data_IF_851298098922
#
_entry.id   IF_851298098922
#
_cell.length_a   1.000
_cell.length_b   1.000
_cell.length_c   1.000
_cell.angle_alpha   90.00
_cell.angle_beta   90.00
_cell.angle_gamma   90.00
#
_symmetry.space_group_name_H-M   'P 1'
#
loop_
_entity.id
_entity.type
_entity.pdbx_description
1 polymer ?
#
# COMPACT_ATOMS: atom_id res chain seq x y z
N UNK A 1 -6.29 -20.54 15.43
CA UNK A 1 -7.71 -20.13 16.62
C UNK A 1 -8.06 -18.46 16.41
N UNK A 2 -7.07 -17.67 16.61
CA UNK A 2 -7.58 -16.35 16.95
C UNK A 2 -8.45 -15.45 15.53
N UNK A 3 -7.92 -16.07 14.60
CA UNK A 3 -8.71 -15.07 13.61
C UNK A 3 -9.62 -15.76 13.07
N UNK A 4 -10.27 -17.23 13.44
CA UNK A 4 -11.64 -17.85 13.28
C UNK A 4 -12.44 -16.93 13.78
N UNK A 5 -11.78 -17.01 15.38
CA UNK A 5 -13.22 -16.20 16.58
C UNK A 5 -13.36 -15.00 15.90
N UNK A 6 -12.84 -13.94 15.45
CA UNK A 6 -13.36 -13.06 14.97
C UNK A 6 -15.06 -13.09 13.91
N UNK A 7 -15.40 -14.44 13.26
CA UNK A 7 -16.31 -14.40 12.79
C UNK A 7 -17.50 -15.33 13.06
N UNK A 8 -18.54 -14.37 13.35
CA UNK A 8 -19.42 -15.16 13.98
C UNK A 8 -20.61 -16.10 12.41
N UNK A 9 -21.10 -17.14 12.86
CA UNK A 9 -21.58 -18.03 12.06
C UNK A 9 -20.82 -18.17 10.58
N UNK A 10 -19.44 -18.32 10.32
CA UNK A 10 -18.65 -18.80 9.19
C UNK A 10 -18.30 -19.94 8.80
N UNK A 11 -18.34 -20.42 7.87
CA UNK A 11 -18.93 -21.60 6.95
C UNK A 11 -17.09 -21.66 6.94
N UNK A 12 -16.78 -22.64 7.57
CA UNK A 12 -15.29 -23.11 7.15
C UNK A 12 -15.19 -23.99 6.04
N UNK A 13 -14.41 -24.19 5.22
CA UNK A 13 -14.15 -24.94 4.22
C UNK A 13 -12.18 -25.19 4.30
N UNK A 14 -12.30 -26.68 4.43
CA UNK A 14 -10.79 -27.26 4.59
C UNK A 14 -10.56 -27.33 3.07
N UNK A 15 -9.12 -26.96 2.67
CA UNK A 15 -8.36 -27.23 1.82
C UNK A 15 -6.95 -27.20 1.75
N UNK A 16 -6.18 -28.24 0.81
CA UNK A 16 -4.99 -29.17 1.21
C UNK A 16 -3.70 -27.62 0.90
N UNK A 17 -4.12 -27.00 -0.54
CA UNK A 17 -3.83 -25.95 -0.81
C UNK A 17 -4.67 -24.58 -0.96
N UNK A 18 -3.88 -23.59 -0.63
CA UNK A 18 -4.71 -22.10 -1.02
C UNK A 18 -4.97 -22.22 -2.32
N UNK A 19 -3.75 -22.40 -3.02
CA UNK A 19 -4.11 -21.99 -4.62
C UNK A 19 -5.24 -22.80 -5.13
N UNK A 20 -5.58 -23.24 -4.52
CA UNK A 20 -6.59 -24.23 -5.25
C UNK A 20 -7.88 -23.37 -5.64
N UNK A 21 -7.94 -22.46 -4.26
CA UNK A 21 -8.97 -21.14 -4.68
C UNK A 21 -8.85 -20.39 -4.94
N UNK A 22 -7.47 -19.36 -4.68
CA UNK A 22 -6.99 -18.38 -5.30
C UNK A 22 -6.35 -18.09 -6.72
N UNK A 23 -5.59 -19.57 -6.94
CA UNK A 23 -5.11 -19.48 -8.11
C UNK A 23 -5.93 -20.39 -9.12
N UNK A 24 -6.47 -20.94 -8.83
CA UNK A 24 -7.91 -21.53 -9.82
C UNK A 24 -8.38 -20.57 -11.67
N UNK A 25 -8.28 -21.86 -12.19
CA UNK A 25 -8.82 -20.79 -13.73
C UNK A 25 -10.53 -20.16 -13.94
N UNK A 26 -10.23 -19.74 -14.46
CA UNK A 26 -12.09 -18.99 -14.33
C UNK A 26 -12.60 -18.07 -13.82
N UNK A 27 -11.73 -17.44 -12.81
CA UNK A 27 -11.93 -16.53 -12.03
C UNK A 27 -12.70 -15.82 -12.13
N UNK A 28 -13.61 -14.80 -11.63
CA UNK A 28 -13.68 -13.62 -12.11
C UNK A 28 -13.28 -12.54 -10.59
N UNK A 29 -12.83 -11.62 -11.16
CA UNK A 29 -12.24 -10.88 -9.83
C UNK A 29 -13.33 -9.97 -8.88
N UNK A 30 -14.32 -8.98 -9.81
CA UNK A 30 -14.83 -8.34 -9.52
C UNK A 30 -16.22 -9.31 -9.19
N UNK A 31 -16.96 -10.36 -9.18
CA UNK A 31 -18.10 -11.35 -8.73
C UNK A 31 -17.66 -11.79 -7.00
N UNK A 32 -15.61 -11.95 -7.45
CA UNK A 32 -15.24 -12.31 -6.55
C UNK A 32 -14.90 -10.67 -5.04
N UNK A 33 -15.11 -10.04 -5.56
CA UNK A 33 -15.07 -8.95 -4.43
C UNK A 33 -16.48 -8.14 -3.84
N UNK A 34 -17.58 -8.82 -4.62
CA UNK A 34 -18.81 -8.68 -4.05
C UNK A 34 -18.85 -9.76 -2.58
N UNK A 35 -18.44 -10.74 -2.90
CA UNK A 35 -18.57 -11.85 -1.60
C UNK A 35 -17.09 -12.50 -1.26
N UNK A 36 -16.45 -10.96 -0.90
CA UNK A 36 -14.78 -11.35 -0.66
C UNK A 36 -14.88 -12.62 -0.05
N UNK A 37 -13.61 -13.83 -0.38
CA UNK A 37 -13.42 -14.34 0.47
C UNK A 37 -12.12 -14.79 1.64
N UNK A 38 -11.95 -14.92 2.98
CA UNK A 38 -10.99 -15.10 3.60
C UNK A 38 -10.20 -16.48 3.39
N UNK A 39 -8.79 -16.35 3.03
CA UNK A 39 -8.42 -18.21 2.72
C UNK A 39 -7.29 -17.87 4.18
N UNK A 40 -6.68 -18.87 5.18
CA UNK A 40 -5.98 -19.02 5.89
C UNK A 40 -5.06 -19.96 5.53
N UNK A 41 -3.60 -19.55 5.41
CA UNK A 41 -2.99 -20.93 4.67
C UNK A 41 -1.37 -20.67 5.66
N UNK A 42 -0.66 -21.76 5.87
CA UNK A 42 0.70 -21.57 6.69
C UNK A 42 1.38 -20.49 5.85
N UNK A 43 2.65 -20.23 6.26
CA UNK A 43 3.66 -19.85 5.07
C UNK A 43 4.07 -20.72 4.68
N UNK A 44 4.65 -20.26 3.44
CA UNK A 44 6.00 -21.01 2.72
C UNK A 44 6.86 -20.30 2.80
N UNK A 45 7.74 -21.14 2.78
CA UNK A 45 9.86 -20.94 3.20
C UNK A 45 10.02 -19.69 2.20
N UNK A 46 10.78 -18.78 2.90
CA UNK A 46 11.24 -17.18 1.65
C UNK A 46 10.00 -16.36 1.20
N UNK A 47 9.66 -15.98 2.23
CA UNK A 47 8.43 -14.95 1.90
C UNK A 47 8.82 -13.44 2.06
N UNK A 48 10.19 -13.37 1.99
CA UNK A 48 11.05 -12.05 1.34
C UNK A 48 11.68 -11.64 0.06
N UNK A 49 11.18 -10.88 -0.28
CA UNK A 49 11.79 -10.71 -1.74
C UNK A 49 12.51 -9.19 -2.09
N UNK A 50 12.69 -9.26 -2.97
CA UNK A 50 13.68 -7.98 -3.43
C UNK A 50 12.65 -6.94 -4.21
N UNK A 51 12.67 -5.28 -3.17
CA UNK A 51 12.05 -4.81 -3.69
C UNK A 51 12.26 -4.17 -5.51
N UNK A 52 10.96 -3.87 -5.82
CA UNK A 52 11.16 -3.38 -7.51
C UNK A 52 11.64 -2.39 -7.72
N UNK A 53 12.18 -2.69 -8.83
CA UNK A 53 13.25 -1.22 -9.49
C UNK A 53 12.56 -0.13 -9.44
N UNK A 54 10.99 -0.08 -9.75
CA UNK A 54 9.88 0.89 -9.84
C UNK A 54 9.60 1.34 -8.93
N UNK A 55 9.90 1.09 -7.41
CA UNK A 55 9.16 1.36 -6.48
C UNK A 55 10.54 2.19 -5.94
N UNK A 56 10.65 3.36 -5.24
CA UNK A 56 11.40 4.56 -4.21
C UNK A 56 12.14 3.70 -3.29
N UNK A 57 12.98 3.60 -2.91
CA UNK A 57 13.76 3.21 -1.83
C UNK A 57 14.41 3.96 -0.37
N UNK A 58 13.78 5.59 -0.49
CA UNK A 58 14.17 6.54 -0.04
C UNK A 58 15.43 6.53 0.67
N UNK A 59 16.16 6.52 -0.37
CA UNK A 59 17.91 6.40 -0.08
C UNK A 59 18.45 5.27 1.01
N UNK A 60 17.36 4.45 1.17
CA UNK A 60 17.91 3.38 2.15
C UNK A 60 18.69 1.67 1.47
N UNK A 61 19.29 1.14 1.77
CA UNK A 61 20.11 0.09 1.50
C UNK A 61 19.28 -1.32 1.59
N UNK A 62 19.57 -2.26 0.67
CA UNK A 62 18.84 -3.03 1.36
C UNK A 62 17.27 -3.44 1.10
N UNK A 63 16.78 -2.72 -0.05
CA UNK A 63 15.35 -2.77 -0.38
C UNK A 63 14.64 -3.75 -0.37
N UNK A 64 13.64 -4.44 0.72
CA UNK A 64 13.01 -5.74 0.20
C UNK A 64 11.25 -5.67 0.68
N UNK A 65 10.50 -6.47 0.33
CA UNK A 65 9.25 -6.78 0.93
C UNK A 65 8.48 -7.81 1.34
N UNK A 66 8.09 -8.08 2.33
CA UNK A 66 7.31 -9.26 2.16
C UNK A 66 5.79 -9.48 2.40
N UNK A 67 5.27 -10.72 2.03
CA UNK A 67 4.07 -10.65 1.58
C UNK A 67 3.15 -11.80 2.14
N UNK A 68 3.32 -11.53 3.90
CA UNK A 68 2.51 -12.14 5.08
C UNK A 68 1.01 -12.30 4.80
N UNK A 69 0.18 -11.59 3.59
CA UNK A 69 -1.10 -11.39 2.94
C UNK A 69 -1.11 -10.72 2.16
N UNK A 70 -1.81 -11.53 0.79
CA UNK A 70 -1.68 -11.48 -0.68
C UNK A 70 -3.24 -10.56 -0.71
N UNK A 71 -3.24 -10.37 -1.83
CA UNK A 71 -4.66 -8.98 -1.96
C UNK A 71 -4.86 -8.48 -0.84
N UNK A 72 -5.54 -7.53 -1.54
CA UNK A 72 -6.21 -6.69 -0.64
C UNK A 72 -8.04 -6.59 -0.77
N UNK A 73 -8.55 -6.11 0.72
CA UNK A 73 -9.73 -5.61 0.75
C UNK A 73 -10.63 -4.80 -0.50
N UNK A 74 -10.00 -3.49 -0.53
CA UNK A 74 -9.78 -2.65 -1.39
C UNK A 74 -9.53 -2.89 -2.76
N UNK A 75 -10.93 -2.27 -3.68
CA UNK A 75 -11.13 -2.54 -5.03
C UNK A 75 -10.70 -0.83 -5.78
N UNK A 76 -9.41 -0.58 -5.79
CA UNK A 76 -9.47 0.23 -6.50
C UNK A 76 -8.85 0.10 -7.85
N UNK A 77 -8.95 0.72 -9.15
CA UNK A 77 -9.47 0.60 -10.40
C UNK A 77 -7.84 0.38 -10.80
N UNK A 78 -7.20 1.39 -10.25
CA UNK A 78 -5.48 1.02 -10.44
C UNK A 78 -4.91 0.26 -10.14
N UNK A 79 -4.89 -0.63 -8.95
CA UNK A 79 -4.54 -1.08 -8.35
C UNK A 79 -3.92 -2.49 -9.39
N UNK A 80 -2.24 -2.60 -8.74
CA UNK A 80 -1.65 -3.87 -10.15
C UNK A 80 -1.83 -4.92 -9.42
N UNK A 81 -2.20 -5.13 -8.31
CA UNK A 81 -2.58 -6.51 -7.62
C UNK A 81 -4.00 -7.18 -8.36
N UNK A 82 -4.49 -6.75 -8.91
CA UNK A 82 -5.76 -6.90 -10.15
C UNK A 82 -4.83 -7.78 -11.02
N UNK A 83 -3.71 -6.97 -11.48
CA UNK A 83 -3.13 -7.33 -12.55
C UNK A 83 -1.90 -8.76 -12.21
N UNK A 84 -1.96 -8.75 -10.90
CA UNK A 84 -0.55 -9.76 -10.39
C UNK A 84 -1.79 -11.35 -10.23
N UNK A 85 -3.11 -10.98 -9.24
CA UNK A 85 -3.84 -12.17 -8.75
C UNK A 85 -5.24 -12.39 -9.89
N UNK A 86 -5.63 -13.08 -10.11
CA UNK A 86 -6.60 -12.96 -10.80
C UNK A 86 -7.77 -13.99 -9.76
N UNK A 87 -7.24 -13.38 -8.68
CA UNK A 87 -8.57 -13.71 -7.84
C UNK A 87 -8.76 -12.53 -7.12
N UNK A 88 -10.22 -12.46 -6.44
CA UNK A 88 -10.72 -11.15 -5.54
C UNK A 88 -10.65 -11.33 -4.48
N UNK A 89 -9.87 -12.89 -3.96
CA UNK A 89 -10.17 -13.23 -2.31
C UNK A 89 -9.13 -12.77 -1.83
N UNK A 90 -8.78 -13.21 -0.08
CA UNK A 90 -7.28 -12.89 0.10
C UNK A 90 -6.95 -13.97 0.96
N UNK A 91 -5.62 -14.15 0.87
CA UNK A 91 -5.21 -14.83 1.84
C UNK A 91 -4.21 -14.06 2.67
N UNK A 92 -4.04 -14.78 3.98
CA UNK A 92 -3.75 -14.50 5.04
C UNK A 92 -2.77 -15.71 5.51
N UNK A 93 -1.54 -15.44 5.48
CA UNK A 93 -0.74 -16.88 6.36
C UNK A 93 -0.09 -16.54 7.67
N UNK A 94 -0.71 -17.19 8.30
CA UNK A 94 -1.09 -17.29 9.78
C UNK A 94 0.31 -16.99 10.44
N UNK A 95 1.34 -18.05 10.04
CA UNK A 95 2.71 -18.23 10.68
C UNK A 95 3.75 -17.27 10.70
N UNK A 96 3.27 -16.09 10.82
CA UNK A 96 4.04 -14.37 10.92
C UNK A 96 5.27 -14.85 11.67
N UNK A 97 5.55 -15.87 12.62
CA UNK A 97 6.54 -16.03 12.95
C UNK A 97 7.67 -16.66 12.60
N UNK A 98 7.99 -17.29 11.44
CA UNK A 98 8.38 -17.93 10.25
C UNK A 98 9.27 -16.61 9.42
N UNK A 99 8.27 -15.44 9.47
CA UNK A 99 8.38 -14.56 8.38
C UNK A 99 9.54 -13.47 9.58
N UNK A 100 9.11 -13.22 10.55
CA UNK A 100 10.07 -13.02 11.34
C UNK A 100 11.49 -13.50 11.55
N UNK A 101 11.44 -15.20 11.77
CA UNK A 101 12.59 -15.52 11.62
C UNK A 101 14.00 -15.42 10.21
N UNK A 102 13.09 -15.34 9.43
CA UNK A 102 13.58 -15.05 7.79
C UNK A 102 14.16 -13.55 8.02
N UNK A 103 13.58 -12.70 8.10
CA UNK A 103 13.72 -11.15 8.20
C UNK A 103 15.07 -11.20 9.47
N UNK A 104 15.06 -11.67 10.25
CA UNK A 104 15.73 -11.87 11.46
C UNK A 104 17.67 -11.95 10.87
N UNK A 105 17.18 -13.55 10.44
CA UNK A 105 18.63 -13.74 9.23
C UNK A 105 19.27 -12.81 8.40
N UNK A 106 18.35 -12.27 7.41
CA UNK A 106 18.59 -11.77 6.88
C UNK A 106 18.78 -9.87 7.26
N UNK A 107 18.67 -9.47 8.23
CA UNK A 107 18.89 -8.51 8.45
C UNK A 107 20.36 -9.03 9.49
N UNK A 108 20.50 -9.70 9.56
CA UNK A 108 22.20 -10.26 10.73
C UNK A 108 22.63 -10.44 9.15
N UNK A 109 22.66 -10.76 8.10
CA UNK A 109 23.82 -10.87 7.27
C UNK A 109 23.81 -9.36 6.38
N UNK A 110 22.82 -8.59 6.23
CA UNK A 110 23.06 -7.35 5.78
C UNK A 110 23.65 -5.87 6.83
N UNK A 111 23.41 -6.20 7.39
CA UNK A 111 22.99 -5.12 8.96
C UNK A 111 22.34 -3.90 8.81
N UNK A 112 21.76 -3.66 7.34
CA UNK A 112 20.87 -2.97 7.33
C UNK A 112 19.55 -3.82 6.33
N UNK A 113 18.22 -3.43 6.95
CA UNK A 113 17.35 -3.44 5.81
C UNK A 113 16.40 -2.67 6.10
N UNK A 114 15.37 -2.13 4.67
CA UNK A 114 14.76 -1.95 4.22
C UNK A 114 13.16 -2.53 3.64
N UNK A 115 12.27 -2.32 4.50
CA UNK A 115 10.92 -3.71 4.99
C UNK A 115 9.91 -3.37 5.02
N UNK A 116 9.19 -3.12 3.11
CA UNK A 116 8.06 -3.14 3.05
C UNK A 116 7.03 -4.32 3.59
N UNK A 117 6.28 -4.01 4.55
CA UNK A 117 5.19 -5.18 5.12
C UNK A 117 3.90 -5.50 4.31
N UNK A 118 3.83 -3.84 3.57
CA UNK A 118 1.97 -3.83 3.08
C UNK A 118 1.83 -3.98 1.63
N UNK A 119 3.20 -4.10 1.02
CA UNK A 119 3.62 -4.45 -0.25
C UNK A 119 2.32 -5.04 -1.19
N UNK A 120 1.69 -6.02 -0.84
CA UNK A 120 0.72 -7.40 -1.89
C UNK A 120 -0.42 -7.06 -0.94
N UNK A 121 -0.72 -6.34 0.27
CA UNK A 121 -2.16 -5.87 1.14
C UNK A 121 -1.93 -4.58 1.63
N UNK A 122 -3.20 -3.79 1.90
CA UNK A 122 -3.30 -3.05 3.19
C UNK A 122 -3.22 -3.63 4.27
N UNK A 123 -2.43 -3.61 5.12
CA UNK A 123 -2.27 -4.37 6.38
C UNK A 123 -2.83 -3.51 7.38
N UNK A 124 -3.85 -2.02 7.62
CA UNK A 124 -4.15 -1.65 8.30
C UNK A 124 -5.96 -1.60 8.32
N UNK A 125 -6.18 -2.31 6.81
CA UNK A 125 -7.18 -2.10 6.06
C UNK A 125 -8.12 -3.87 6.92
N UNK A 126 -7.49 -4.83 7.41
CA UNK A 126 -7.46 -6.29 7.84
C UNK A 126 -6.65 -5.95 9.53
N UNK A 127 -6.11 -4.97 9.69
CA UNK A 127 -5.45 -4.98 11.36
C UNK A 127 -6.61 -5.83 12.40
N UNK A 128 -7.87 -5.48 12.43
CA UNK A 128 -9.09 -5.83 13.29
C UNK A 128 -9.02 -7.45 13.37
N UNK A 129 -8.69 -8.26 12.20
CA UNK A 129 -8.35 -9.61 11.64
C UNK A 129 -7.20 -10.34 12.11
N UNK A 130 -6.44 -9.84 11.93
CA UNK A 130 -5.06 -10.57 11.99
C UNK A 130 -3.83 -9.98 12.96
N UNK A 131 -3.87 -8.61 13.69
CA UNK A 131 -3.05 -8.34 14.56
C UNK A 131 -2.07 -8.09 14.00
N UNK A 132 -1.07 -7.63 13.01
CA UNK A 132 -0.21 -8.32 11.97
C UNK A 132 0.97 -6.78 12.59
N UNK A 133 0.42 -5.42 12.59
CA UNK A 133 0.90 -4.61 12.35
C UNK A 133 1.48 -4.22 13.86
N UNK A 134 1.01 -4.45 14.68
CA UNK A 134 1.26 -4.87 16.10
C UNK A 134 2.23 -5.78 16.42
N UNK A 135 2.38 -6.68 15.96
CA UNK A 135 3.48 -8.21 15.96
C UNK A 135 4.49 -7.40 15.11
N UNK A 136 4.54 -6.66 13.63
CA UNK A 136 5.72 -5.86 12.72
C UNK A 136 6.03 -4.60 14.09
N UNK A 137 5.72 -4.15 14.93
CA UNK A 137 5.94 -2.99 15.83
C UNK A 137 6.81 -3.77 16.99
N UNK A 138 6.60 -4.53 17.73
CA UNK A 138 6.98 -5.51 18.75
C UNK A 138 8.53 -5.98 18.44
N UNK A 139 8.66 -7.00 17.40
CA UNK A 139 9.46 -7.17 16.21
C UNK A 139 10.30 -6.50 16.09
N UNK A 140 10.61 -5.33 15.75
CA UNK A 140 11.44 -4.43 15.57
C UNK A 140 11.88 -3.05 16.14
N UNK A 141 11.54 -3.23 17.62
CA UNK A 141 11.35 -2.01 18.42
C UNK A 141 13.33 -2.50 18.75
N UNK A 142 13.80 -2.93 18.89
CA UNK A 142 14.75 -3.32 19.20
C UNK A 142 16.12 -3.51 18.15
N UNK A 143 15.30 -3.23 17.02
CA UNK A 143 16.43 -3.26 15.72
C UNK A 143 16.46 -1.99 14.58
N UNK A 144 17.53 -0.77 15.60
CA UNK A 144 17.81 0.49 15.05
C UNK A 144 17.54 0.34 13.73
N UNK A 145 18.44 -0.17 12.79
CA UNK A 145 19.06 -0.77 11.79
C UNK A 145 18.08 -1.48 10.32
N UNK A 146 16.98 -2.38 10.76
CA UNK A 146 15.72 -2.76 10.38
C UNK A 146 14.32 -1.51 10.05
N UNK A 147 14.66 -1.02 8.99
CA UNK A 147 13.70 -0.07 9.28
C UNK A 147 12.21 -0.57 8.16
N UNK A 148 10.70 -0.74 9.06
CA UNK A 148 9.72 -1.32 7.82
C UNK A 148 8.81 0.04 7.70
N UNK A 149 8.13 -0.17 6.65
CA UNK A 149 7.27 0.68 5.86
C UNK A 149 6.06 -0.14 5.61
N UNK A 150 4.65 0.42 6.53
CA UNK A 150 3.72 -0.10 6.27
C UNK A 150 2.99 1.70 5.22
N UNK A 151 2.65 0.78 4.31
CA UNK A 151 1.67 2.15 3.52
C UNK A 151 0.49 1.58 3.32
N UNK A 152 -0.30 2.22 3.90
CA UNK A 152 -2.07 2.22 4.06
C UNK A 152 -3.05 3.28 2.79
N UNK A 153 -4.17 3.29 2.74
CA UNK A 153 -5.37 3.80 2.59
C UNK A 153 -6.33 3.65 3.62
N UNK A 154 -6.34 3.14 4.52
CA UNK A 154 -7.09 2.85 5.37
C UNK A 154 -7.06 4.34 6.93
N UNK A 155 -7.92 4.60 7.59
CA UNK A 155 -8.20 5.45 8.54
C UNK A 155 -8.04 4.24 9.86
N UNK A 156 -7.45 3.32 10.06
CA UNK A 156 -7.60 2.08 11.02
C UNK A 156 -6.56 2.08 11.72
N UNK A 157 -5.83 3.03 12.56
CA UNK A 157 -5.23 3.34 13.53
C UNK A 157 -4.92 2.93 14.87
N UNK A 158 -5.81 2.92 15.29
CA UNK A 158 -6.16 2.55 16.67
C UNK A 158 -4.89 1.93 17.28
N UNK A 159 -4.69 1.14 16.89
CA UNK A 159 -3.24 -0.20 17.19
C UNK A 159 -2.26 1.00 17.80
N UNK A 160 -1.77 1.90 16.76
CA UNK A 160 -0.97 2.72 17.05
C UNK A 160 -1.03 3.76 17.88
N UNK A 161 -2.45 4.21 18.11
CA UNK A 161 -2.56 5.23 18.99
C UNK A 161 -2.15 5.15 20.82
N UNK A 162 -1.86 3.94 20.80
CA UNK A 162 -1.91 3.27 21.85
C UNK A 162 0.03 3.04 22.12
N UNK A 163 0.52 2.83 21.28
CA UNK A 163 2.14 2.24 20.73
C UNK A 163 3.36 3.81 20.84
N UNK A 164 3.85 3.75 21.52
CA UNK A 164 5.25 4.81 21.54
C UNK A 164 5.53 5.01 19.75
N UNK A 165 6.23 6.28 19.75
CA UNK A 165 6.65 5.91 18.16
C UNK A 165 7.66 5.33 18.31
N UNK A 166 8.34 4.99 16.94
CA UNK A 166 9.51 3.98 16.55
C UNK A 166 10.10 5.08 15.77
N UNK A 167 11.06 5.18 15.39
CA UNK A 167 12.17 6.12 14.33
C UNK A 167 12.43 4.79 13.31
N UNK A 168 12.00 3.92 13.10
CA UNK A 168 12.46 2.68 12.29
C UNK A 168 10.95 2.20 11.77
N UNK A 169 10.09 2.26 12.20
CA UNK A 169 8.56 2.31 12.01
C UNK A 169 7.91 3.26 11.21
N UNK A 170 7.95 3.06 10.18
CA UNK A 170 7.30 3.96 9.35
C UNK A 170 5.82 4.32 8.76
N UNK A 171 5.16 4.76 8.94
CA UNK A 171 3.32 4.47 8.77
C UNK A 171 3.60 5.53 7.57
N UNK A 172 3.05 4.97 6.42
CA UNK A 172 2.74 5.75 5.27
C UNK A 172 1.62 6.01 4.38
N UNK A 173 1.28 6.87 4.11
CA UNK A 173 -0.07 7.23 3.83
C UNK A 173 -0.50 7.69 2.44
N UNK A 174 -0.91 6.75 1.57
CA UNK A 174 -1.34 6.99 0.50
C UNK A 174 -2.53 7.95 0.22
N UNK A 175 -2.47 8.92 -0.52
CA UNK A 175 -3.54 10.17 -0.32
C UNK A 175 -3.44 10.32 -2.40
N UNK A 176 -4.95 10.88 -2.42
CA UNK A 176 -5.54 11.35 -3.77
C UNK A 176 -7.01 11.96 -3.34
N UNK A 177 -7.01 12.65 -4.36
CA UNK A 177 -7.82 13.94 -4.72
C UNK A 177 -9.55 13.61 -3.97
N UNK A 178 -10.12 13.90 -3.02
CA UNK A 178 -11.39 13.52 -2.76
C UNK A 178 -11.98 12.87 -4.23
N UNK A 179 -12.30 13.72 -5.11
CA UNK A 179 -13.42 13.43 -6.17
C UNK A 179 -12.62 12.26 -7.15
N UNK A 180 -11.50 11.83 -7.20
CA UNK A 180 -10.69 10.32 -7.70
C UNK A 180 -10.87 9.25 -6.54
N UNK A 181 -10.44 9.79 -5.13
CA UNK A 181 -10.55 8.60 -4.19
C UNK A 181 -11.71 7.76 -4.47
N UNK A 182 -13.11 8.95 -4.37
CA UNK A 182 -14.97 8.72 -4.49
C UNK A 182 -14.96 7.56 -5.44
N UNK A 183 -14.63 7.99 -7.19
CA UNK A 183 -14.76 7.34 -7.86
C UNK A 183 -14.05 5.88 -8.56
N UNK A 184 -12.79 6.05 -8.20
CA UNK A 184 -11.75 4.95 -8.52
C UNK A 184 -11.11 3.98 -7.15
N UNK A 185 -11.50 4.59 -6.08
CA UNK A 185 -10.89 3.81 -4.56
C UNK A 185 -11.82 2.79 -3.86
N UNK A 186 -12.20 2.06 -4.40
CA UNK A 186 -13.66 1.51 -3.65
C UNK A 186 -13.08 0.52 -2.13
N UNK A 187 -14.15 0.92 -1.54
CA UNK A 187 -13.85 0.31 0.03
C UNK A 187 -12.85 1.04 0.98
N UNK A 188 -11.91 2.36 0.13
CA UNK A 188 -10.89 2.58 1.48
C UNK A 188 -11.25 3.85 2.12
N UNK A 189 -10.67 4.21 3.05
CA UNK A 189 -11.48 5.23 3.62
C UNK A 189 -11.24 7.05 2.85
N UNK A 190 -11.95 7.47 3.59
CA UNK A 190 -11.68 8.44 2.52
C UNK A 190 -10.84 9.12 2.44
N UNK A 191 -10.25 10.37 1.62
CA UNK A 191 -9.20 11.81 1.79
C UNK A 191 -9.23 12.23 3.44
N UNK A 192 -10.57 12.67 3.55
CA UNK A 192 -10.70 13.51 4.77
C UNK A 192 -10.33 12.60 5.81
N UNK A 193 -11.50 10.77 5.96
CA UNK A 193 -10.46 10.12 7.31
C UNK A 193 -8.77 10.03 7.01
N UNK A 194 -8.37 9.82 5.88
CA UNK A 194 -7.03 9.48 5.72
C UNK A 194 -6.48 11.09 6.67
N UNK A 195 -6.68 11.82 6.61
CA UNK A 195 -6.19 13.11 6.87
C UNK A 195 -6.20 13.06 8.27
N UNK A 196 -7.57 12.91 8.90
CA UNK A 196 -7.79 13.06 10.26
C UNK A 196 -6.76 11.54 11.01
N UNK A 197 -6.38 10.06 10.48
CA UNK A 197 -5.90 9.83 10.96
C UNK A 197 -4.27 10.02 11.23
N UNK A 198 -3.84 10.56 10.06
CA UNK A 198 -2.70 11.47 10.22
C UNK A 198 -2.36 12.44 11.41
N UNK A 199 -3.25 12.97 11.33
CA UNK A 199 -3.21 13.85 12.67
C UNK A 199 -3.47 13.59 14.11
N UNK A 200 -4.01 12.42 14.25
CA UNK A 200 -4.32 11.91 15.40
C UNK A 200 -3.19 11.29 15.43
N UNK A 201 -2.48 10.55 14.67
CA UNK A 201 -1.07 10.02 14.88
C UNK A 201 -0.02 10.45 15.59
N UNK A 202 0.12 11.92 14.54
CA UNK A 202 0.74 12.88 15.21
C UNK A 202 0.22 13.77 16.23
N UNK A 203 -0.75 13.61 16.87
CA UNK A 203 -0.81 14.27 18.34
C UNK A 203 -0.17 13.13 19.55
N UNK A 204 0.28 11.67 18.71
CA UNK A 204 0.57 10.43 19.81
C UNK A 204 2.19 10.62 19.47
N UNK A 205 2.77 11.54 18.57
CA UNK A 205 4.27 11.96 18.37
C UNK A 205 4.64 11.27 17.72
N UNK A 206 3.83 10.30 16.65
CA UNK A 206 4.41 9.68 15.49
C UNK A 206 4.63 10.29 13.95
N UNK A 207 5.56 10.60 13.33
CA UNK A 207 5.85 11.10 11.99
C UNK A 207 5.37 9.94 11.20
N UNK A 208 4.91 10.92 10.19
CA UNK A 208 4.67 9.50 8.66
C UNK A 208 5.12 10.55 7.40
N UNK A 209 4.94 9.08 6.24
CA UNK A 209 5.13 9.53 5.34
C UNK A 209 4.01 9.90 4.36
N UNK A 210 4.07 10.34 3.23
CA UNK A 210 2.93 10.92 2.17
C UNK A 210 3.54 10.34 1.04
N UNK A 211 2.25 9.77 0.53
CA UNK A 211 2.63 8.81 -0.98
C UNK A 211 1.66 9.64 -1.92
N UNK A 212 2.24 10.42 -3.01
CA UNK A 212 1.08 10.57 -4.06
C UNK A 212 0.99 9.45 -4.93
N UNK A 213 1.01 8.09 -5.03
CA UNK A 213 1.69 6.64 -6.03
C UNK A 213 0.50 5.78 -5.72
N UNK A 214 -0.29 6.36 -7.00
CA UNK A 214 0.16 6.80 -8.47
C UNK A 214 -0.30 7.99 -8.31
N UNK A 215 0.11 9.12 -8.67
CA UNK A 215 -0.33 10.61 -9.68
C UNK A 215 -1.59 9.78 -11.07
N UNK A 216 -2.62 9.97 -10.99
CA UNK A 216 -3.72 9.90 -11.76
C UNK A 216 -3.61 11.35 -12.46
N UNK A 217 -3.72 11.38 -13.93
CA UNK A 217 -3.69 12.58 -14.27
C UNK A 217 -5.43 12.24 -14.80
N UNK A 218 -6.21 13.41 -14.37
CA UNK A 218 -7.67 13.50 -15.08
C UNK A 218 -8.44 15.32 -15.14
N UNK A 219 -9.46 15.39 -15.46
CA UNK A 219 -10.11 16.53 -15.44
C UNK A 219 -10.14 17.78 -13.92
N UNK A 220 -9.25 18.62 -14.40
CA UNK A 220 -8.95 19.56 -13.27
C UNK A 220 -7.99 18.84 -12.54
N UNK A 221 -7.06 18.70 -12.89
CA UNK A 221 -5.67 17.62 -12.59
C UNK A 221 -5.51 19.13 -11.21
N UNK A 222 -4.92 19.82 -11.77
CA UNK A 222 -4.21 21.21 -11.03
C UNK A 222 -4.98 21.62 -9.87
N UNK A 223 -6.09 21.91 -10.06
CA UNK A 223 -6.87 22.19 -8.94
C UNK A 223 -7.13 20.98 -8.04
N UNK A 224 -7.58 20.32 -8.12
CA UNK A 224 -7.83 18.84 -7.52
C UNK A 224 -6.88 18.60 -6.47
N UNK A 225 -5.50 18.60 -6.99
CA UNK A 225 -4.38 18.38 -6.29
C UNK A 225 -3.79 19.86 -5.43
N UNK A 226 -4.20 20.79 -5.65
CA UNK A 226 -3.61 21.97 -4.98
C UNK A 226 -4.96 21.97 -3.79
N UNK A 227 -5.92 21.56 -4.27
CA UNK A 227 -7.16 21.74 -2.50
C UNK A 227 -6.56 20.60 -2.13
N UNK A 228 -6.47 19.55 -2.65
CA UNK A 228 -6.11 17.79 -1.42
C UNK A 228 -5.24 18.75 -0.94
N UNK A 229 -3.40 19.13 -1.33
CA UNK A 229 -2.34 19.02 -0.86
C UNK A 229 -3.00 20.70 0.05
N UNK A 230 -3.33 21.78 0.18
CA UNK A 230 -3.52 22.81 0.94
C UNK A 230 -4.64 21.92 2.16
N UNK A 231 -5.71 21.12 1.84
CA UNK A 231 -6.15 20.65 2.76
C UNK A 231 -5.64 19.69 4.04
N UNK A 232 -4.79 19.09 3.60
CA UNK A 232 -3.99 18.15 4.02
C UNK A 232 -2.87 19.11 5.22
N UNK A 233 -2.14 20.15 4.61
CA UNK A 233 -1.38 20.85 5.50
C UNK A 233 -1.96 22.06 6.09
N UNK A 234 -3.16 22.55 6.11
CA UNK A 234 -3.92 22.88 6.74
C UNK A 234 -4.43 21.96 8.32
N UNK A 235 -4.59 20.61 7.93
CA UNK A 235 -5.14 20.44 9.65
C UNK A 235 -3.65 19.05 9.68
N UNK A 236 -2.62 19.43 9.27
CA UNK A 236 -1.64 18.30 9.79
C UNK A 236 -0.38 19.13 10.15
N UNK A 237 0.01 18.97 10.99
CA UNK A 237 1.81 19.37 11.22
C UNK A 237 2.76 18.86 10.26
N UNK A 238 3.54 19.57 9.72
CA UNK A 238 4.19 19.45 8.58
C UNK A 238 5.44 19.05 9.44
N UNK A 239 5.84 19.54 10.89
CA UNK A 239 6.94 19.04 10.79
C UNK A 239 7.29 18.03 11.64
N UNK A 240 5.99 17.12 11.17
CA UNK A 240 6.00 15.31 11.40
C UNK A 240 5.34 14.75 10.38
N UNK A 241 5.87 15.47 9.53
CA UNK A 241 5.90 15.20 7.87
C UNK A 241 7.43 14.53 7.49
N UNK A 242 7.58 13.10 8.00
CA UNK A 242 9.12 12.61 7.36
C UNK A 242 9.56 12.96 5.97
N UNK A 243 8.54 12.69 4.78
CA UNK A 243 8.81 13.04 3.68
C UNK A 243 7.71 12.30 2.52
N UNK A 244 8.15 12.89 1.71
CA UNK A 244 7.06 12.53 0.69
C UNK A 244 7.38 12.33 -0.67
N UNK A 245 6.73 11.15 -0.98
CA UNK A 245 6.83 10.33 -2.33
C UNK A 245 5.69 10.77 -3.76
N UNK A 246 6.46 11.09 -4.92
CA UNK A 246 5.57 11.06 -6.29
C UNK A 246 5.48 10.57 -6.84
N UNK A 247 4.82 9.45 -7.56
CA UNK A 247 4.92 8.51 -8.27
C UNK A 247 3.90 8.63 -9.22
N UNK A 248 3.99 8.63 -10.52
CA UNK A 248 3.28 8.31 -12.09
C UNK A 248 2.27 7.18 -11.82
N UNK A 249 1.37 6.53 -12.46
CA UNK A 249 0.91 5.47 -12.74
C UNK A 249 1.62 4.92 -13.67
N UNK A 250 2.21 3.59 -13.28
CA UNK A 250 3.15 2.62 -13.91
C UNK A 250 2.86 1.59 -14.02
N UNK A 251 2.86 0.48 -15.02
CA UNK A 251 2.32 -0.71 -14.79
C UNK A 251 3.06 -1.86 -15.57
N UNK A 252 3.34 -3.07 -15.46
CA UNK A 252 4.03 -4.14 -16.62
C UNK A 252 2.53 -4.07 -17.80
N UNK A 253 3.06 -4.64 -18.80
CA UNK A 253 2.32 -4.89 -20.12
C UNK A 253 1.10 -6.21 -19.73
N UNK A 254 1.48 -7.11 -19.42
CA UNK A 254 0.59 -8.21 -18.84
C UNK A 254 -0.47 -7.63 -17.80
N UNK A 255 0.39 -6.82 -16.64
CA UNK A 255 -0.59 -6.82 -15.66
C UNK A 255 -1.46 -5.78 -15.69
N UNK A 256 -1.80 -4.64 -17.36
CA UNK A 256 -2.23 -4.08 -18.05
C UNK A 256 -3.72 -4.72 -18.20
N UNK A 257 -2.57 -5.49 -19.22
CA UNK A 257 -3.42 -6.25 -20.34
C UNK A 257 -4.96 -7.04 -19.60
N UNK A 258 -4.76 -7.51 -18.27
CA UNK A 258 -5.65 -8.48 -17.40
C UNK A 258 -6.38 -7.44 -16.59
N UNK A 259 -5.62 -6.37 -16.07
CA UNK A 259 -6.55 -5.29 -15.39
C UNK A 259 -7.64 -4.83 -16.70
N UNK A 260 -7.27 -4.36 -17.64
CA UNK A 260 -8.29 -3.98 -18.66
C UNK A 260 -9.67 -5.30 -18.66
N UNK A 261 -8.95 -6.50 -18.75
CA UNK A 261 -9.85 -7.68 -19.03
C UNK A 261 -11.13 -7.93 -17.82
N UNK A 262 -10.13 -7.26 -16.74
CA UNK A 262 -11.24 -7.86 -15.41
C UNK A 262 -11.97 -6.30 -15.30
N UNK A 263 -11.57 -5.09 -15.93
CA UNK A 263 -12.46 -4.20 -15.57
C UNK A 263 -11.96 -3.03 -16.93
N UNK A 264 -13.35 -3.81 -17.75
CA UNK A 264 -13.83 -3.47 -19.23
C UNK A 264 -13.94 -1.75 -19.25
N UNK A 265 -15.08 -1.25 -17.62
CA UNK A 265 -15.34 -0.05 -17.86
C UNK A 265 -14.38 1.54 -17.32
N UNK A 266 -13.00 0.69 -16.85
CA UNK A 266 -12.16 1.76 -16.06
C UNK A 266 -11.53 2.92 -17.13
N UNK A 267 -12.29 3.83 -16.68
CA UNK A 267 -11.54 5.37 -17.84
C UNK A 267 -9.84 5.57 -17.78
N UNK A 268 -9.33 4.96 -16.25
CA UNK A 268 -7.74 5.70 -15.53
C UNK A 268 -7.03 4.21 -16.69
N UNK A 269 -7.55 2.89 -16.56
CA UNK A 269 -6.44 2.19 -17.61
C UNK A 269 -6.60 2.45 -18.73
N UNK A 270 -7.82 2.81 -19.58
CA UNK A 270 -7.63 3.20 -20.69
C UNK A 270 -6.93 4.39 -21.21
N UNK A 271 -6.62 4.98 -20.28
CA UNK A 271 -5.67 6.11 -20.70
C UNK A 271 -4.77 5.58 -21.89
N UNK A 272 -4.77 6.54 -22.53
CA UNK A 272 -3.48 6.48 -23.95
C UNK A 272 -2.11 6.42 -23.53
N UNK A 273 -1.57 5.34 -22.03
CA UNK A 273 -0.37 5.08 -21.70
C UNK A 273 1.00 4.78 -23.09
N UNK A 274 1.79 5.20 -22.79
CA UNK A 274 2.66 4.74 -23.55
C UNK A 274 3.69 3.78 -22.94
N UNK A 275 4.21 2.58 -23.98
CA UNK A 275 5.32 1.53 -23.18
C UNK A 275 6.12 1.91 -23.94
N UNK A 276 7.20 1.83 -22.25
CA UNK A 276 8.67 2.78 -22.51
C UNK A 276 9.65 1.34 -21.38
N UNK A 277 10.57 0.32 -22.06
CA UNK A 277 10.85 -0.68 -20.84
C UNK A 277 9.78 -1.40 -20.18
N UNK A 278 9.16 -1.61 -20.48
CA UNK A 278 8.64 -2.85 -20.39
C UNK A 278 7.45 -2.75 -19.15
N UNK A 279 7.74 -1.50 -19.51
CA UNK A 279 6.02 -0.88 -18.21
C UNK A 279 5.34 0.12 -19.25
N UNK A 280 3.73 0.45 -18.80
CA UNK A 280 3.09 1.57 -19.43
C UNK A 280 2.67 2.46 -18.52
N UNK A 281 3.40 3.83 -19.53
CA UNK A 281 3.22 4.86 -18.02
C UNK A 281 2.50 6.40 -18.70
N UNK A 282 2.51 7.41 -18.49
CA UNK A 282 2.32 8.10 -19.01
C UNK A 282 3.17 8.92 -20.23
N UNK A 283 2.78 9.32 -20.98
CA UNK A 283 4.63 10.11 -22.06
C UNK A 283 4.89 11.11 -21.24
N UNK A 284 6.15 10.85 -21.37
CA UNK A 284 7.45 11.88 -20.38
C UNK A 284 6.66 13.78 -20.80
N UNK A 285 6.39 13.97 -21.40
CA UNK A 285 5.90 15.71 -21.73
C UNK A 285 4.75 15.37 -20.54
N UNK A 286 3.34 14.46 -20.34
CA UNK A 286 2.45 14.43 -19.26
C UNK A 286 3.23 14.32 -17.49
N UNK A 287 4.35 13.25 -17.65
CA UNK A 287 4.43 12.62 -16.91
C UNK A 287 5.39 13.87 -15.88
N UNK A 288 6.66 14.20 -16.75
CA UNK A 288 6.82 15.90 -15.77
C UNK A 288 6.50 16.91 -15.74
N UNK A 289 4.91 17.28 -16.68
CA UNK A 289 4.29 18.00 -16.05
C UNK A 289 3.40 17.92 -14.91
N UNK A 290 3.01 16.44 -14.79
CA UNK A 290 2.26 16.49 -13.04
C UNK A 290 3.77 16.19 -12.34
N UNK A 291 4.51 15.83 -12.08
CA UNK A 291 5.09 15.46 -11.20
C UNK A 291 6.21 16.77 -11.23
N UNK A 292 6.03 18.04 -11.73
CA UNK A 292 7.16 19.77 -11.60
C UNK A 292 5.73 20.41 -11.12
N UNK A 293 4.05 20.14 -11.53
CA UNK A 293 3.21 20.74 -11.03
C UNK A 293 3.19 20.15 -9.42
N UNK A 294 2.61 19.18 -8.92
CA UNK A 294 2.91 18.30 -7.48
C UNK A 294 3.83 19.04 -6.64
N UNK A 295 5.47 18.60 -7.29
CA UNK A 295 6.44 19.19 -5.94
C UNK A 295 6.46 20.29 -5.88
N UNK A 296 6.14 21.22 -6.90
CA UNK A 296 5.87 23.06 -6.89
C UNK A 296 4.89 23.06 -5.71
N UNK A 297 3.59 22.47 -5.48
CA UNK A 297 2.34 22.11 -4.70
C UNK A 297 3.48 22.23 -2.94
N UNK A 298 3.60 20.93 -3.23
CA UNK A 298 4.51 20.44 -2.11
C UNK A 298 5.87 21.53 -1.32
N UNK A 299 6.71 21.75 -2.22
CA UNK A 299 7.54 22.72 -2.12
C UNK A 299 6.93 24.22 -1.01
N UNK A 300 6.02 24.27 -1.53
CA UNK A 300 5.10 25.63 -0.48
C UNK A 300 5.14 25.27 1.21
N UNK A 301 5.36 23.69 1.69
CA UNK A 301 5.09 23.41 2.89
C UNK A 301 6.25 22.73 3.54
N UNK A 302 6.96 21.74 2.49
CA UNK A 302 8.18 20.84 3.00
C UNK A 302 9.79 21.26 2.37
N UNK A 303 11.04 21.03 3.05
CA UNK A 303 12.12 21.02 2.14
C UNK A 303 11.81 20.29 1.34
N UNK A 304 12.74 20.69 0.13
CA UNK A 304 13.04 19.81 -1.38
C UNK A 304 13.54 18.74 -0.88
N UNK A 305 14.60 18.06 0.14
CA UNK A 305 15.03 17.32 0.49
C UNK A 305 14.37 15.94 1.24
N UNK A 306 13.17 16.36 1.01
CA UNK A 306 11.51 15.32 1.47
C UNK A 306 10.91 14.99 0.39
N UNK A 307 11.45 15.14 -0.63
CA UNK A 307 10.24 15.13 -2.08
C UNK A 307 11.34 13.93 -2.57
N UNK A 308 10.34 12.85 -3.01
CA UNK A 308 11.68 11.63 -3.84
C UNK A 308 10.28 11.58 -4.81
N UNK A 309 10.87 11.25 -6.05
CA UNK A 309 10.29 10.93 -7.24
C UNK A 309 10.37 9.71 -7.91
#
# INVERSE_FOLDING_TARGET
MEILSKFKDVKIIEIDNYKEVFSSNNQDFHLQKLGQKLILASNKSNMIYKGAVVCENFENDNFYYTSSIINCVYDCEYCYLQGVYSSGNIVIFVDIKKVFEEVEELYNKLKTLYLCVSYDTDLLAIESICGFSEKWYYFIEDKKDLKIELRTKSGNIDKFLNLKPLDNFIIAFTLSPENLALKNEKYTASFKNRVKAIKELQEKGWKVRICIDPLIYSDNFEKNYSQMIEYLFNEIDKEKVTDVSIGVFRISKEYLKKMRNQNQNSEILYYPFEYIDGVYTYSDKTKSYMINFIKEQFLKYIDERKIYI
#
